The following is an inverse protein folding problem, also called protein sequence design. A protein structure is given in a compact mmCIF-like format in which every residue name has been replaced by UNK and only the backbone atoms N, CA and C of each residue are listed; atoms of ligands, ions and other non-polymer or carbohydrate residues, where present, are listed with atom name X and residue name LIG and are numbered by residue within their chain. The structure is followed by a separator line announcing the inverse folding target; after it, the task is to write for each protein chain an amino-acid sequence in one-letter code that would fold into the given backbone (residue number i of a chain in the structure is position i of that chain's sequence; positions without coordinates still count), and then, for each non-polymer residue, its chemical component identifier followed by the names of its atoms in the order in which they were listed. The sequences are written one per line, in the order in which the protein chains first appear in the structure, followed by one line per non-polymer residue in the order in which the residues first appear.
data_IF_880352303681
#
_entry.id   IF_880352303681
#
_cell.length_a   1.000
_cell.length_b   1.000
_cell.length_c   1.000
_cell.angle_alpha   90.00
_cell.angle_beta   90.00
_cell.angle_gamma   90.00
#
_symmetry.space_group_name_H-M   'P 1'
#
loop_
_entity.id
_entity.type
_entity.pdbx_description
1 polymer ?
#
# COMPACT_ATOMS: atom_id res chain seq x y z
N UNK A 1 0.46 16.28 13.94
CA UNK A 1 0.20 15.75 12.35
C UNK A 1 1.56 14.25 13.17
N UNK A 2 0.23 13.40 13.04
CA UNK A 2 0.67 11.61 13.09
C UNK A 2 1.72 11.65 12.21
N UNK A 3 3.16 11.48 12.25
CA UNK A 3 3.65 10.75 11.25
C UNK A 3 3.38 9.13 11.12
N UNK A 4 2.73 9.28 9.77
CA UNK A 4 2.76 7.45 9.21
C UNK A 4 4.45 6.81 9.35
N UNK A 5 4.50 6.03 9.96
CA UNK A 5 5.87 5.29 9.36
C UNK A 5 5.72 3.85 8.72
N UNK A 6 6.55 3.57 7.74
CA UNK A 6 6.62 2.49 6.82
C UNK A 6 7.82 2.02 6.12
N UNK A 7 8.41 1.19 6.16
CA UNK A 7 9.55 0.72 5.36
C UNK A 7 10.16 1.62 4.76
N UNK A 8 11.49 1.91 4.53
CA UNK A 8 12.24 2.50 3.12
C UNK A 8 11.57 1.53 1.88
N UNK A 9 12.36 0.94 2.15
CA UNK A 9 12.41 -0.38 0.95
C UNK A 9 12.06 -2.15 1.63
N UNK A 10 11.43 -2.79 0.57
CA UNK A 10 11.13 -3.98 0.84
C UNK A 10 11.86 -4.69 -0.22
N UNK A 11 12.18 -6.34 -0.18
CA UNK A 11 13.06 -6.97 -1.68
C UNK A 11 12.28 -8.24 -0.81
N UNK A 12 11.91 -8.97 -1.96
CA UNK A 12 11.70 -10.57 -2.22
C UNK A 12 11.62 -10.57 -3.76
N UNK A 13 12.08 -12.65 -3.60
CA UNK A 13 12.01 -12.74 -4.96
C UNK A 13 10.88 -13.27 -5.71
N UNK A 14 10.41 -13.10 -6.94
CA UNK A 14 9.49 -13.34 -7.63
C UNK A 14 8.70 -14.80 -6.82
N UNK A 15 7.09 -14.47 -6.82
CA UNK A 15 6.22 -15.59 -6.54
C UNK A 15 5.93 -15.53 -5.09
N UNK A 16 7.20 -14.57 -3.92
CA UNK A 16 7.18 -14.79 -2.91
C UNK A 16 5.99 -13.18 -2.96
N UNK A 17 5.11 -13.31 -1.73
CA UNK A 17 4.45 -12.40 -0.67
C UNK A 17 5.06 -11.58 -0.27
N UNK A 18 5.07 -9.77 -0.72
CA UNK A 18 5.33 -8.80 -0.24
C UNK A 18 4.69 -8.03 0.83
N UNK A 19 4.82 -8.15 2.25
CA UNK A 19 4.64 -7.46 3.02
C UNK A 19 5.24 -6.28 3.69
N UNK A 20 4.02 -4.91 3.31
CA UNK A 20 4.41 -3.84 3.68
C UNK A 20 3.65 -3.41 5.43
N UNK A 21 4.09 -3.03 6.33
CA UNK A 21 3.85 -2.50 7.02
C UNK A 21 3.20 -1.13 7.28
N UNK A 22 2.33 -0.39 7.93
CA UNK A 22 2.00 1.16 8.18
C UNK A 22 1.51 1.31 9.70
N UNK A 23 2.59 2.37 10.42
CA UNK A 23 1.94 2.33 11.55
C UNK A 23 1.49 4.13 11.62
N UNK A 24 0.38 4.44 12.83
CA UNK A 24 -0.02 5.46 13.07
C UNK A 24 -0.97 5.14 14.32
N UNK A 25 -1.40 6.90 14.24
CA UNK A 25 -2.71 7.16 15.34
C UNK A 25 -4.00 7.30 14.53
N UNK A 26 -4.37 6.52 13.25
CA UNK A 26 -5.86 6.18 12.66
C UNK A 26 -5.80 5.23 13.09
N UNK A 27 -7.35 4.93 13.14
CA UNK A 27 -8.15 3.72 12.68
C UNK A 27 -8.32 2.86 10.92
N UNK A 28 -8.20 4.34 10.08
CA UNK A 28 -8.31 3.81 8.56
C UNK A 28 -6.99 4.82 7.79
N UNK A 29 -6.58 3.42 6.87
CA UNK A 29 -5.31 4.14 5.90
C UNK A 29 -5.77 3.51 4.81
N UNK A 30 -4.76 4.16 3.91
CA UNK A 30 -5.22 3.65 2.55
C UNK A 30 -4.04 3.36 1.72
N UNK A 31 -3.55 2.51 0.93
CA UNK A 31 -2.40 2.07 -0.02
C UNK A 31 -2.50 3.08 -1.14
N UNK A 32 -1.26 3.50 -1.14
CA UNK A 32 -0.84 4.09 -2.80
C UNK A 32 0.18 3.73 -3.76
N UNK A 33 -0.41 3.18 -5.02
CA UNK A 33 1.09 2.40 -6.33
C UNK A 33 1.28 3.95 -6.94
N UNK A 34 2.39 4.42 -6.81
CA UNK A 34 2.85 5.44 -7.84
C UNK A 34 4.16 4.15 -8.89
N UNK A 35 3.85 4.25 -9.90
CA UNK A 35 5.10 3.37 -11.02
C UNK A 35 5.97 4.20 -11.69
N UNK A 36 5.52 5.24 -11.81
CA UNK A 36 6.48 6.45 -12.75
C UNK A 36 6.72 7.69 -11.81
N UNK A 37 7.56 7.90 -11.34
CA UNK A 37 8.22 8.94 -10.85
C UNK A 37 7.27 10.16 -11.54
N UNK A 38 6.64 11.01 -10.76
CA UNK A 38 5.71 12.50 -10.94
C UNK A 38 4.74 11.92 -12.00
N UNK A 39 4.34 10.61 -11.79
CA UNK A 39 2.72 10.00 -12.25
C UNK A 39 1.88 10.43 -10.97
N UNK A 40 0.64 10.69 -10.91
CA UNK A 40 -0.60 10.57 -10.25
C UNK A 40 -0.08 9.03 -9.61
N UNK A 41 -0.54 9.19 -8.05
CA UNK A 41 -0.61 7.65 -7.06
C UNK A 41 -1.98 7.19 -7.82
N UNK A 42 -1.76 5.97 -7.57
CA UNK A 42 -3.24 4.85 -8.06
C UNK A 42 -3.69 4.53 -6.65
N UNK A 43 -4.69 4.38 -6.04
CA UNK A 43 -5.22 4.03 -4.93
C UNK A 43 -5.38 2.16 -5.03
N UNK A 44 -4.53 1.47 -4.19
CA UNK A 44 -4.63 0.40 -4.04
C UNK A 44 -5.33 -0.62 -3.21
N UNK A 45 -5.34 -0.12 -2.46
CA UNK A 45 -6.51 -0.32 -0.55
C UNK A 45 -6.92 0.73 -0.11
N UNK A 46 -8.15 0.68 0.08
CA UNK A 46 -8.77 1.98 1.02
C UNK A 46 -9.47 1.06 2.38
N UNK A 47 -10.03 2.11 3.22
CA UNK A 47 -10.61 1.60 4.48
C UNK A 47 -9.78 0.32 5.18
N UNK A 48 -8.23 0.42 5.17
CA UNK A 48 -7.71 -0.98 5.69
C UNK A 48 -7.62 -2.17 4.76
N UNK A 49 -9.11 -2.39 4.16
CA UNK A 49 -8.77 -3.81 3.16
C UNK A 49 -9.47 -3.20 2.37
N UNK A 50 -10.65 -2.51 1.91
CA UNK A 50 -11.16 -2.77 0.91
C UNK A 50 -10.36 -1.95 -0.46
N UNK A 51 -10.70 -3.18 -1.36
CA UNK A 51 -9.59 -3.25 -2.82
C UNK A 51 -10.57 -2.35 -4.01
N UNK A 52 -10.18 -1.26 -4.23
CA UNK A 52 -10.93 -0.83 -5.98
C UNK A 52 -11.13 -1.58 -6.57
N UNK A 53 -12.14 -1.98 -7.46
CA UNK A 53 -12.32 -2.66 -8.74
C UNK A 53 -10.95 -2.27 -10.28
N UNK A 54 -11.12 -3.23 -10.44
CA UNK A 54 -9.54 -3.34 -11.35
C UNK A 54 -8.32 -3.37 -10.75
N UNK A 55 -8.20 -3.30 -9.66
CA UNK A 55 -6.93 -3.56 -9.00
C UNK A 55 -6.50 -5.55 -8.84
N UNK A 56 -5.38 -5.53 -8.84
CA UNK A 56 -5.56 -7.26 -8.88
C UNK A 56 -5.88 -7.87 -7.55
N UNK A 57 -6.08 -9.01 -7.98
CA UNK A 57 -6.45 -10.21 -6.63
C UNK A 57 -5.69 -10.07 -5.73
N UNK A 58 -3.79 -10.05 -6.15
CA UNK A 58 -2.37 -10.04 -5.52
C UNK A 58 -2.52 -9.24 -4.12
N UNK A 59 -3.17 -8.11 -4.32
CA UNK A 59 -2.95 -7.29 -3.16
C UNK A 59 -4.48 -7.20 -1.96
N UNK A 60 -3.89 -7.47 -0.72
CA UNK A 60 -4.54 -7.09 0.21
C UNK A 60 -3.96 -6.40 1.60
N UNK A 61 -4.91 -5.85 1.75
CA UNK A 61 -4.59 -5.23 3.16
C UNK A 61 -4.65 -5.79 5.15
#
# INVERSE_FOLDING_TARGET
QAALTQPASVSKNLGETVQITCSGSSDSYGWYQQKVPGSGPVTVIYQNDKRPSGIPSRFSG
#
